data_IF_813380431247
#
_entry.id   IF_813380431247
#
_cell.length_a   1.000
_cell.length_b   1.000
_cell.length_c   1.000
_cell.angle_alpha   90.00
_cell.angle_beta   90.00
_cell.angle_gamma   90.00
#
_symmetry.space_group_name_H-M   'P 1'
#
loop_
_entity.id
_entity.type
_entity.pdbx_description
1 polymer ?
#
# COMPACT_ATOMS: atom_id res chain seq x y z
N UNK A 1 16.22 -10.18 -0.62
CA UNK A 1 17.24 -10.89 0.30
C UNK A 1 17.12 -12.12 -0.06
N UNK A 2 19.15 -12.43 -0.88
CA UNK A 2 19.08 -13.60 -1.97
C UNK A 2 19.30 -14.74 -0.68
N UNK A 3 18.60 -15.83 -1.14
CA UNK A 3 18.90 -17.78 -0.70
C UNK A 3 18.20 -17.87 0.90
N UNK A 4 17.76 -18.60 1.18
CA UNK A 4 17.51 -20.31 1.42
C UNK A 4 16.30 -20.49 0.75
N UNK A 5 16.44 -21.79 -0.15
CA UNK A 5 15.55 -22.48 -0.74
C UNK A 5 14.91 -23.98 -0.02
N UNK A 6 14.03 -23.96 -0.04
CA UNK A 6 12.83 -25.67 0.27
C UNK A 6 13.17 -26.50 1.01
N UNK A 7 12.42 -27.18 1.87
CA UNK A 7 11.95 -28.47 1.37
C UNK A 7 11.15 -29.01 2.55
N UNK A 8 9.72 -28.97 2.76
CA UNK A 8 8.79 -30.59 2.17
C UNK A 8 8.64 -31.37 3.08
N UNK A 9 7.46 -31.28 3.47
CA UNK A 9 6.57 -32.66 3.73
C UNK A 9 5.07 -32.36 4.54
N UNK A 10 4.25 -32.50 3.46
CA UNK A 10 3.00 -32.95 4.10
C UNK A 10 3.00 -34.23 3.82
N UNK A 11 3.41 -35.69 4.47
CA UNK A 11 2.61 -36.93 4.38
C UNK A 11 1.82 -37.55 5.60
N UNK A 12 0.57 -37.90 5.27
CA UNK A 12 -0.22 -38.85 6.17
C UNK A 12 0.51 -39.86 6.29
N UNK A 13 0.87 -40.82 7.23
CA UNK A 13 0.65 -42.50 7.38
C UNK A 13 0.65 -42.30 8.92
N UNK A 14 0.20 -43.06 9.81
CA UNK A 14 -0.24 -43.26 10.91
C UNK A 14 0.80 -44.94 11.90
N UNK A 15 1.29 -44.76 12.85
CA UNK A 15 2.02 -45.33 13.37
C UNK A 15 2.16 -45.55 15.08
N UNK A 16 1.43 -46.39 15.83
CA UNK A 16 1.36 -46.26 17.67
C UNK A 16 2.45 -46.41 18.05
N UNK A 17 2.07 -46.21 19.47
CA UNK A 17 2.71 -46.62 20.87
C UNK A 17 3.31 -45.26 21.04
N UNK A 18 3.42 -44.97 22.21
CA UNK A 18 2.84 -46.08 23.36
C UNK A 18 4.37 -45.24 24.68
N UNK A 19 3.90 -44.68 25.58
CA UNK A 19 5.21 -44.52 26.72
C UNK A 19 5.20 -42.99 27.09
N UNK A 20 4.18 -43.08 28.32
CA UNK A 20 4.44 -42.12 29.32
C UNK A 20 5.92 -41.32 29.95
N UNK A 21 5.35 -40.31 29.82
CA UNK A 21 6.61 -39.68 30.79
C UNK A 21 6.07 -38.13 31.31
N UNK A 22 5.74 -38.16 32.32
CA UNK A 22 5.18 -36.69 33.52
C UNK A 22 6.16 -35.72 33.35
N UNK A 23 5.67 -34.43 32.56
CA UNK A 23 6.22 -33.48 32.59
C UNK A 23 6.27 -32.57 33.42
N UNK A 24 6.65 -31.89 34.30
CA UNK A 24 6.20 -30.92 34.90
C UNK A 24 6.40 -29.59 34.33
N UNK A 25 5.17 -29.30 34.13
CA UNK A 25 4.76 -27.70 33.14
C UNK A 25 5.50 -26.23 34.10
N UNK A 26 6.35 -25.98 34.04
CA UNK A 26 7.13 -24.94 34.45
C UNK A 26 5.86 -23.38 34.69
N UNK A 27 5.61 -22.82 35.94
CA UNK A 27 4.44 -21.97 36.07
C UNK A 27 4.94 -20.56 34.44
N UNK A 28 4.14 -19.96 34.17
CA UNK A 28 4.02 -19.38 33.15
C UNK A 28 4.87 -17.89 33.85
N UNK A 29 5.80 -17.31 33.28
CA UNK A 29 6.39 -16.39 33.07
C UNK A 29 5.69 -15.21 33.79
N UNK A 30 5.64 -14.86 34.94
CA UNK A 30 5.43 -13.47 35.13
C UNK A 30 5.66 -12.28 34.21
N UNK A 31 4.81 -11.73 33.67
CA UNK A 31 4.44 -10.82 32.86
C UNK A 31 4.82 -9.60 33.80
N UNK A 32 6.06 -8.93 34.00
CA UNK A 32 6.17 -7.50 34.24
C UNK A 32 5.03 -6.88 33.85
N UNK A 33 4.32 -5.79 34.48
CA UNK A 33 3.61 -4.41 34.04
C UNK A 33 4.37 -3.77 33.02
N UNK A 34 4.36 -4.04 31.52
CA UNK A 34 5.46 -2.95 31.27
C UNK A 34 4.67 -1.35 31.67
N UNK A 35 6.23 -0.78 31.50
CA UNK A 35 5.60 0.61 32.81
C UNK A 35 4.93 1.18 31.48
N UNK A 36 3.80 2.21 32.31
CA UNK A 36 2.85 3.45 31.94
C UNK A 36 3.99 4.50 31.05
N UNK A 37 3.66 4.33 29.86
CA UNK A 37 4.31 5.62 29.16
C UNK A 37 4.44 6.94 30.15
N UNK A 38 5.61 7.72 30.61
CA UNK A 38 5.06 8.76 31.25
C UNK A 38 4.73 9.56 30.30
N UNK A 39 3.56 10.42 30.04
CA UNK A 39 3.44 11.95 28.97
C UNK A 39 3.90 12.78 29.27
N UNK A 40 4.88 12.87 28.94
CA UNK A 40 5.53 14.58 28.59
C UNK A 40 4.48 15.53 28.43
N UNK A 41 4.29 16.66 29.37
CA UNK A 41 3.55 17.54 28.64
C UNK A 41 3.56 18.19 27.35
N UNK A 42 2.67 18.23 26.79
CA UNK A 42 2.58 19.15 25.65
C UNK A 42 2.98 20.61 25.67
N UNK A 43 4.08 20.77 25.09
CA UNK A 43 4.83 22.09 24.68
C UNK A 43 5.29 22.43 23.57
N UNK A 44 4.45 23.12 22.38
CA UNK A 44 4.43 23.42 21.64
C UNK A 44 3.99 25.46 21.32
N UNK A 45 5.09 25.86 22.08
CA UNK A 45 5.05 27.45 22.36
C UNK A 45 4.94 27.91 20.35
N UNK A 46 4.29 29.45 20.75
CA UNK A 46 4.39 30.10 18.86
C UNK A 46 5.64 30.29 18.25
N UNK A 47 5.35 29.17 17.25
CA UNK A 47 6.29 28.53 16.37
C UNK A 47 6.56 27.61 15.74
N UNK A 48 5.10 26.65 16.09
CA UNK A 48 5.28 25.30 15.39
C UNK A 48 6.13 24.01 16.48
N UNK A 49 5.12 22.69 16.15
CA UNK A 49 5.92 21.88 16.26
C UNK A 49 6.48 21.57 15.06
N UNK A 50 8.03 20.91 15.30
CA UNK A 50 8.77 20.36 14.22
C UNK A 50 9.45 18.99 14.19
N UNK A 51 9.00 18.28 15.10
CA UNK A 51 9.18 17.02 15.34
C UNK A 51 8.15 15.86 16.10
N UNK A 52 7.71 15.13 15.75
CA UNK A 52 5.98 14.41 16.36
C UNK A 52 6.38 13.15 16.21
N UNK A 53 5.69 12.24 17.49
CA UNK A 53 5.85 11.14 17.38
C UNK A 53 4.66 10.01 17.78
N UNK A 54 4.53 9.15 16.93
CA UNK A 54 3.65 8.49 16.86
C UNK A 54 3.43 7.16 17.04
N UNK A 55 2.43 6.33 17.47
CA UNK A 55 2.38 5.13 17.85
C UNK A 55 1.47 4.21 17.40
N UNK A 56 0.85 2.71 17.49
CA UNK A 56 -0.13 2.45 16.83
C UNK A 56 0.18 0.81 16.17
N UNK A 57 -1.09 0.49 15.75
CA UNK A 57 -0.52 -0.85 15.74
C UNK A 57 -1.76 -1.11 14.09
N UNK A 58 -0.69 -2.11 13.53
CA UNK A 58 -1.59 -2.33 11.95
C UNK A 58 -2.34 -3.80 12.24
N UNK A 59 -2.85 -4.55 11.31
CA UNK A 59 -3.15 -5.60 10.96
C UNK A 59 -3.41 -5.87 9.70
N UNK A 60 -3.01 -7.30 8.93
CA UNK A 60 -3.48 -7.67 7.76
C UNK A 60 -4.15 -8.78 7.70
N UNK A 61 -4.87 -9.16 7.37
CA UNK A 61 -5.78 -9.97 7.15
C UNK A 61 -5.90 -10.49 5.45
N UNK A 62 -5.17 -11.90 5.16
CA UNK A 62 -5.34 -12.21 3.96
C UNK A 62 -6.33 -13.47 4.03
N UNK A 63 -7.43 -13.70 2.73
CA UNK A 63 -8.02 -14.45 2.84
C UNK A 63 -7.72 -15.16 1.61
N UNK A 64 -8.25 -15.82 1.18
CA UNK A 64 -8.15 -17.00 -0.17
C UNK A 64 -9.30 -17.76 -0.14
N UNK A 65 -9.87 -18.19 -1.42
CA UNK A 65 -10.68 -18.45 -1.89
C UNK A 65 -10.57 -19.77 -3.08
N UNK A 66 -8.90 -19.65 -3.42
CA UNK A 66 -8.58 -20.70 -4.76
C UNK A 66 -7.00 -20.30 -3.78
N UNK A 67 -6.37 -21.80 -4.20
CA UNK A 67 -6.78 -22.89 -4.99
C UNK A 67 -7.39 -23.68 -3.42
N UNK A 68 -7.97 -24.72 -4.16
CA UNK A 68 -8.90 -25.50 -3.16
C UNK A 68 -7.76 -27.61 -3.28
N UNK A 69 -7.78 -27.74 -1.41
CA UNK A 69 -8.73 -26.97 -0.08
C UNK A 69 -7.95 -25.52 0.00
N UNK A 70 -8.88 -24.50 0.54
CA UNK A 70 -9.00 -23.33 0.94
C UNK A 70 -7.77 -23.26 1.72
N UNK A 71 -6.83 -22.04 1.68
CA UNK A 71 -6.02 -22.32 2.68
C UNK A 71 -6.55 -21.35 4.01
N UNK A 72 -6.13 -21.50 5.37
CA UNK A 72 -6.49 -20.87 6.54
C UNK A 72 -6.23 -19.58 6.25
N UNK A 73 -7.09 -18.24 6.52
CA UNK A 73 -7.02 -17.44 6.96
C UNK A 73 -5.31 -17.07 7.61
N UNK A 74 -4.70 -16.07 6.64
CA UNK A 74 -3.80 -15.54 7.41
C UNK A 74 -4.08 -14.40 8.41
N UNK A 75 -3.38 -13.74 9.39
CA UNK A 75 -3.61 -12.82 9.85
C UNK A 75 -1.74 -12.48 10.63
N UNK A 76 -1.44 -10.68 10.14
CA UNK A 76 -0.51 -10.70 10.90
C UNK A 76 -0.54 -9.71 11.58
N UNK A 77 -0.05 -9.06 12.58
CA UNK A 77 -0.55 -8.04 13.88
C UNK A 77 1.12 -7.38 13.84
N UNK A 78 1.41 -6.31 13.65
CA UNK A 78 2.30 -5.65 13.88
C UNK A 78 2.08 -4.46 15.23
N UNK A 79 2.83 -4.03 15.53
CA UNK A 79 3.21 -2.54 16.25
C UNK A 79 3.56 -1.42 15.49
N UNK A 80 3.52 -0.06 15.18
CA UNK A 80 4.03 1.06 14.71
C UNK A 80 4.71 1.62 15.42
N UNK A 81 5.80 2.49 14.90
CA UNK A 81 6.50 3.70 15.99
C UNK A 81 7.09 4.35 14.43
N UNK A 82 6.55 5.88 14.74
CA UNK A 82 7.03 6.86 13.61
C UNK A 82 7.71 8.16 14.69
N UNK A 83 8.59 8.49 13.75
CA UNK A 83 8.85 9.76 13.99
C UNK A 83 8.79 10.60 12.48
N UNK A 84 8.59 11.82 12.69
CA UNK A 84 8.38 13.17 11.56
C UNK A 84 9.02 14.08 12.48
N UNK A 85 10.25 14.51 11.01
CA UNK A 85 10.64 15.54 11.64
C UNK A 85 10.39 16.95 10.27
N UNK A 86 9.99 17.73 10.77
CA UNK A 86 9.86 19.04 9.87
C UNK A 86 11.10 19.49 9.20
N UNK A 87 11.24 19.70 8.33
CA UNK A 87 12.87 20.41 7.48
C UNK A 87 11.68 21.44 6.41
N UNK A 88 11.93 22.58 6.78
CA UNK A 88 11.47 24.07 6.25
C UNK A 88 12.72 24.17 4.83
N UNK A 89 11.93 24.15 4.03
CA UNK A 89 12.67 24.67 2.78
C UNK A 89 14.02 23.57 2.27
N UNK A 90 13.51 22.19 2.23
CA UNK A 90 14.25 21.00 1.19
C UNK A 90 14.27 21.03 0.44
N UNK A 91 15.39 22.07 -0.42
CA UNK A 91 15.74 22.05 -1.84
C UNK A 91 14.16 21.96 -2.59
N UNK A 92 14.28 21.59 -4.25
CA UNK A 92 13.36 21.51 -4.82
C UNK A 92 13.53 19.86 -5.12
N UNK A 93 12.32 19.40 -4.97
CA UNK A 93 11.76 17.96 -5.46
C UNK A 93 11.29 17.91 -6.78
N UNK A 94 11.82 17.42 -7.73
CA UNK A 94 11.46 16.97 -9.20
C UNK A 94 11.22 19.14 -9.83
N UNK A 95 11.88 19.96 -9.25
CA UNK A 95 11.83 20.95 -9.45
C UNK A 95 10.87 22.33 -9.23
N UNK A 96 10.44 21.78 -8.33
CA UNK A 96 9.36 22.43 -7.21
C UNK A 96 9.63 21.95 -5.90
N UNK A 97 9.49 23.68 -4.98
CA UNK A 97 9.70 24.31 -4.04
C UNK A 97 8.90 23.65 -2.83
N UNK A 98 9.25 22.71 -1.82
CA UNK A 98 8.02 22.34 -1.33
C UNK A 98 8.45 22.28 0.49
N UNK A 99 8.06 22.16 1.47
CA UNK A 99 7.90 21.81 2.77
C UNK A 99 8.82 20.35 3.04
N UNK A 100 9.55 20.11 3.44
CA UNK A 100 10.03 18.52 3.50
C UNK A 100 9.38 17.93 4.90
N UNK A 101 8.81 16.69 4.83
CA UNK A 101 8.20 16.06 5.82
C UNK A 101 9.05 14.83 6.15
N UNK A 102 10.23 14.63 7.02
CA UNK A 102 10.91 13.21 7.40
C UNK A 102 10.33 12.91 7.59
N UNK A 103 10.31 11.62 7.52
CA UNK A 103 9.59 10.46 8.39
C UNK A 103 10.56 9.12 8.88
N UNK A 104 10.63 8.82 9.43
CA UNK A 104 11.30 7.64 9.99
C UNK A 104 10.33 6.61 11.32
N UNK A 105 10.12 5.41 10.38
CA UNK A 105 8.82 4.88 11.20
C UNK A 105 9.35 3.18 11.23
N UNK A 106 9.24 2.57 11.93
CA UNK A 106 9.46 0.94 12.34
C UNK A 106 8.42 0.63 12.78
N UNK A 107 8.76 -0.77 11.71
CA UNK A 107 7.14 -1.66 11.85
C UNK A 107 7.99 -3.26 12.55
N UNK A 108 7.23 -3.53 13.85
CA UNK A 108 7.59 -4.77 14.75
C UNK A 108 6.93 -5.87 14.35
N UNK A 109 6.86 -6.28 13.51
CA UNK A 109 5.99 -8.12 13.77
C UNK A 109 6.96 -8.95 14.25
N UNK A 110 5.69 -10.46 14.36
CA UNK A 110 6.74 -11.64 15.51
C UNK A 110 8.30 -12.09 14.22
N UNK A 111 7.97 -11.62 13.20
CA UNK A 111 9.24 -12.20 12.44
C UNK A 111 10.09 -11.89 11.73
N UNK A 112 9.92 -10.21 11.81
CA UNK A 112 10.37 -8.78 11.21
C UNK A 112 10.37 -7.66 11.53
N UNK A 113 11.28 -6.93 11.15
CA UNK A 113 11.35 -5.61 12.23
C UNK A 113 12.31 -4.59 10.70
N UNK A 114 10.99 -3.88 10.00
CA UNK A 114 11.02 -2.94 9.06
C UNK A 114 11.37 -1.57 9.71
N UNK A 115 12.08 -0.95 9.29
CA UNK A 115 12.68 0.43 8.99
C UNK A 115 12.12 1.30 7.82
N UNK A 116 11.45 2.30 7.85
CA UNK A 116 11.03 3.37 6.86
C UNK A 116 11.49 4.50 6.68
N UNK A 117 11.88 4.69 5.65
CA UNK A 117 12.58 7.15 6.00
C UNK A 117 11.64 7.24 4.55
N UNK A 118 11.16 7.90 4.61
CA UNK A 118 10.25 8.92 3.52
C UNK A 118 10.23 9.84 4.01
N UNK A 119 10.56 10.78 2.86
CA UNK A 119 11.10 12.46 2.72
C UNK A 119 9.34 13.09 1.85
N UNK A 120 8.29 13.54 2.08
CA UNK A 120 7.02 13.93 1.86
C UNK A 120 7.03 15.36 1.90
N UNK A 121 6.64 15.85 0.48
CA UNK A 121 7.07 16.88 -0.04
C UNK A 121 5.86 17.71 -0.49
N UNK A 122 5.59 18.80 0.92
CA UNK A 122 4.15 19.49 0.57
C UNK A 122 4.43 21.25 0.33
N UNK A 123 3.30 21.31 -0.49
CA UNK A 123 3.27 23.00 -0.91
C UNK A 123 2.39 23.44 -0.20
N UNK A 124 2.33 24.48 0.28
CA UNK A 124 1.54 25.39 1.14
C UNK A 124 0.53 26.47 0.34
N UNK A 125 -0.41 27.20 0.39
CA UNK A 125 -0.86 28.22 -0.39
C UNK A 125 -0.32 29.00 0.50
N UNK A 126 -0.58 30.31 -0.01
CA UNK A 126 -0.04 31.67 0.98
C UNK A 126 -1.21 32.31 1.59
N UNK A 127 -2.20 32.01 1.60
CA UNK A 127 -3.47 32.49 2.23
C UNK A 127 -4.88 31.28 2.53
N UNK A 128 -5.92 31.07 1.37
CA UNK A 128 -6.84 30.35 1.13
C UNK A 128 -6.48 29.46 0.11
N UNK A 129 -6.57 28.08 -0.02
CA UNK A 129 -6.36 26.66 -1.00
C UNK A 129 -6.23 25.46 -0.93
N UNK A 130 -5.43 25.23 -1.82
CA UNK A 130 -5.41 23.74 -1.41
C UNK A 130 -3.67 23.43 -0.66
N UNK A 131 -3.47 22.49 0.44
CA UNK A 131 -2.14 22.17 0.51
C UNK A 131 -2.07 20.79 -0.24
N UNK A 132 -1.21 20.82 -0.68
CA UNK A 132 -0.83 19.48 -1.47
C UNK A 132 0.49 19.25 -1.16
N UNK A 133 0.33 17.61 -1.37
CA UNK A 133 1.56 16.80 -1.26
C UNK A 133 2.14 16.44 -2.87
N UNK A 134 3.21 17.47 -2.86
CA UNK A 134 3.60 16.99 -4.75
C UNK A 134 4.16 15.77 -4.74
N UNK A 135 4.27 14.63 -3.33
CA UNK A 135 5.36 13.88 -3.74
C UNK A 135 5.90 12.76 -2.83
N UNK A 136 6.46 11.76 -2.76
CA UNK A 136 7.32 11.15 -1.65
C UNK A 136 8.56 10.60 -2.19
N UNK A 137 9.42 10.73 -1.69
CA UNK A 137 10.60 9.85 -1.51
C UNK A 137 10.98 9.14 -0.69
N UNK A 138 11.25 7.63 -0.73
CA UNK A 138 10.72 6.39 -0.14
C UNK A 138 11.96 5.29 0.44
N UNK A 139 12.82 5.06 1.47
CA UNK A 139 13.32 3.86 1.79
C UNK A 139 13.70 3.16 2.70
N UNK A 140 13.61 2.04 2.56
CA UNK A 140 13.52 0.72 3.61
C UNK A 140 14.89 0.07 4.00
N UNK A 141 14.69 -0.46 4.79
CA UNK A 141 15.10 -1.03 5.95
C UNK A 141 16.14 -2.18 4.86
N UNK A 142 15.06 -2.76 3.65
CA UNK A 142 15.77 -3.80 2.82
C UNK A 142 16.30 -3.34 1.75
N UNK A 143 16.34 -1.87 1.66
CA UNK A 143 16.87 -1.14 0.16
C UNK A 143 15.80 -1.25 -0.94
N UNK A 144 14.50 -0.90 -0.42
CA UNK A 144 13.81 -0.93 -1.80
C UNK A 144 13.51 0.38 -1.45
N UNK A 145 13.88 1.61 -2.86
CA UNK A 145 13.82 2.51 -3.03
C UNK A 145 12.65 3.34 -3.84
N UNK A 146 11.43 4.21 -3.78
CA UNK A 146 10.19 4.53 -4.04
C UNK A 146 10.05 5.83 -4.15
N UNK A 147 10.15 6.62 -5.45
CA UNK A 147 9.96 7.58 -5.84
C UNK A 147 8.57 8.22 -6.22
N UNK A 148 7.30 8.87 -5.70
CA UNK A 148 6.43 9.02 -6.42
C UNK A 148 5.94 10.95 -6.58
N UNK A 149 5.87 11.12 -7.93
CA UNK A 149 4.90 12.29 -8.15
C UNK A 149 3.93 12.48 -8.45
N UNK A 150 2.86 13.32 -7.93
CA UNK A 150 1.73 13.72 -7.93
C UNK A 150 1.98 15.18 -8.99
N UNK A 151 1.12 14.78 -9.99
CA UNK A 151 0.56 15.62 -10.72
C UNK A 151 -0.16 16.70 -11.05
N UNK A 152 -0.77 17.76 -11.76
CA UNK A 152 -1.36 18.18 -11.37
C UNK A 152 -3.61 17.89 -11.40
N UNK A 153 -3.65 18.57 -10.18
CA UNK A 153 -5.14 18.12 -9.71
C UNK A 153 -5.35 16.26 -9.03
N UNK A 154 -4.12 15.94 -8.52
CA UNK A 154 -3.67 15.25 -7.50
C UNK A 154 -3.08 15.87 -6.29
N UNK A 155 -2.67 15.03 -5.35
CA UNK A 155 -2.30 15.15 -3.66
C UNK A 155 -2.70 16.44 -3.11
N UNK A 156 -3.78 16.83 -3.63
CA UNK A 156 -4.31 17.67 -2.40
C UNK A 156 -4.74 17.00 -0.91
N UNK A 157 -4.15 17.35 -0.07
CA UNK A 157 -4.14 16.71 1.31
C UNK A 157 -5.10 17.52 2.40
N UNK A 158 -5.69 18.58 1.99
CA UNK A 158 -6.39 19.50 2.58
C UNK A 158 -6.72 20.72 2.01
N UNK A 159 -6.92 21.73 2.74
CA UNK A 159 -7.24 22.81 2.17
C UNK A 159 -7.21 23.71 3.47
N UNK A 160 -6.84 25.31 3.47
CA UNK A 160 -6.87 26.79 4.65
C UNK A 160 -7.87 27.71 3.86
N UNK A 161 -8.90 27.50 4.99
CA UNK A 161 -9.30 27.13 6.42
C UNK A 161 -9.23 25.04 6.41
N UNK A 162 -9.54 24.94 7.34
CA UNK A 162 -9.70 23.29 7.57
C UNK A 162 -10.88 22.96 7.30
N UNK A 163 -11.47 21.99 6.52
CA UNK A 163 -12.84 21.34 6.75
C UNK A 163 -13.83 21.36 5.39
N UNK A 164 -13.47 22.31 4.31
CA UNK A 164 -13.99 21.78 2.80
C UNK A 164 -13.41 20.90 2.52
N UNK A 165 -14.50 19.92 2.24
CA UNK A 165 -14.40 18.74 1.59
C UNK A 165 -13.18 19.02 0.11
N UNK A 166 -12.28 17.91 -0.41
CA UNK A 166 -11.68 18.07 -1.23
C UNK A 166 -11.69 16.49 -2.06
N UNK A 167 -11.52 16.68 -3.53
CA UNK A 167 -11.45 15.16 -4.22
C UNK A 167 -9.88 15.33 -5.43
N UNK A 168 -9.35 14.57 -5.30
CA UNK A 168 -8.05 14.15 -6.27
C UNK A 168 -8.34 13.12 -7.59
N UNK A 169 -7.65 13.54 -8.75
CA UNK A 169 -7.64 13.09 -9.70
C UNK A 169 -6.50 11.19 -9.30
N UNK A 170 -6.47 10.74 -10.73
CA UNK A 170 -5.40 10.01 -10.08
C UNK A 170 -3.33 9.90 -10.97
N UNK A 171 -3.54 11.24 -11.01
CA UNK A 171 -2.11 11.45 -11.86
C UNK A 171 -0.92 11.38 -11.37
N UNK A 172 -0.09 10.64 -11.65
CA UNK A 172 1.40 10.28 -10.77
C UNK A 172 2.19 10.00 -11.92
N UNK A 173 3.46 10.08 -11.50
CA UNK A 173 4.86 9.20 -11.72
C UNK A 173 5.16 8.30 -10.56
N UNK A 174 5.66 6.85 -10.78
CA UNK A 174 6.20 6.59 -10.07
C UNK A 174 7.14 5.44 -10.65
N UNK A 175 8.02 5.56 -9.74
CA UNK A 175 9.22 4.77 -9.86
C UNK A 175 9.76 3.89 -8.69
N UNK A 176 9.66 3.02 -8.72
CA UNK A 176 10.71 2.09 -7.94
C UNK A 176 11.99 1.52 -8.32
N UNK A 177 13.12 1.48 -7.22
CA UNK A 177 14.14 0.45 -7.61
C UNK A 177 14.34 -0.43 -6.33
N UNK A 178 14.49 -2.38 -6.21
CA UNK A 178 14.37 -3.11 -5.58
C UNK A 178 16.20 -3.20 -5.56
N UNK A 179 16.45 -3.65 -3.86
CA UNK A 179 17.96 -4.31 -4.30
C UNK A 179 18.36 -4.83 -5.34
N UNK A 180 16.96 -6.08 -5.87
CA UNK A 180 17.58 -7.14 -6.57
C UNK A 180 17.95 -6.88 -7.70
N UNK A 181 17.59 -5.82 -8.31
CA UNK A 181 17.68 -4.87 -9.93
C UNK A 181 16.36 -4.52 -10.58
N UNK A 182 15.47 -4.96 -9.37
CA UNK A 182 13.67 -4.61 -10.18
C UNK A 182 13.95 -3.57 -10.02
N UNK A 183 13.24 -3.12 -11.02
CA UNK A 183 13.01 -1.64 -11.37
C UNK A 183 11.51 -1.09 -12.36
N UNK A 184 10.61 -0.31 -11.71
CA UNK A 184 9.25 -0.42 -11.95
C UNK A 184 8.98 1.29 -12.14
N UNK A 185 8.62 1.71 -13.46
CA UNK A 185 8.22 2.55 -13.91
C UNK A 185 6.60 2.54 -14.46
N UNK A 186 5.68 3.79 -13.53
CA UNK A 186 4.66 4.25 -13.88
C UNK A 186 3.96 5.17 -14.09
N UNK A 187 3.32 5.61 -14.95
CA UNK A 187 2.54 7.01 -15.45
C UNK A 187 1.03 6.80 -15.17
N UNK A 188 0.55 7.26 -14.57
CA UNK A 188 -1.20 7.37 -14.30
C UNK A 188 -1.26 8.84 -15.03
N UNK A 189 -2.87 8.38 -15.50
CA UNK A 189 -3.54 9.90 -16.12
C UNK A 189 -4.55 10.31 -14.76
N UNK A 190 -5.38 11.15 -14.58
CA UNK A 190 -6.53 11.55 -14.06
C UNK A 190 -7.60 10.22 -14.02
N UNK A 191 -7.74 10.01 -14.83
CA UNK A 191 -9.08 9.25 -14.78
C UNK A 191 -8.46 7.54 -14.20
N UNK A 192 -6.95 7.40 -13.77
CA UNK A 192 -6.78 6.10 -13.41
C UNK A 192 -6.17 5.10 -14.40
N UNK A 193 -6.46 5.39 -15.57
CA UNK A 193 -5.85 4.40 -17.06
C UNK A 193 -4.25 4.77 -16.99
N UNK A 194 -3.68 3.88 -17.32
CA UNK A 194 -1.47 3.91 -16.91
C UNK A 194 -1.01 3.50 -17.93
N UNK A 195 0.03 3.57 -18.27
CA UNK A 195 1.24 2.82 -18.58
C UNK A 195 2.62 2.47 -17.31
N UNK A 196 2.79 1.39 -17.47
CA UNK A 196 3.59 0.39 -16.37
C UNK A 196 4.71 -0.15 -17.25
N UNK A 197 6.18 -0.16 -16.78
CA UNK A 197 7.16 -1.21 -17.05
C UNK A 197 8.11 -1.44 -16.17
N UNK A 198 8.30 -2.46 -15.90
CA UNK A 198 8.87 -3.27 -14.69
C UNK A 198 9.70 -4.19 -15.50
N UNK A 199 11.11 -4.28 -14.74
CA UNK A 199 12.23 -4.60 -15.55
C UNK A 199 12.48 -5.67 -14.02
N UNK A 200 12.52 -7.49 -14.40
CA UNK A 200 13.29 -8.00 -13.54
C UNK A 200 13.85 -9.04 -14.08
N UNK A 201 14.73 -9.90 -12.84
CA UNK A 201 15.42 -10.70 -14.09
C UNK A 201 14.24 -11.79 -14.90
N UNK A 202 13.37 -12.09 -14.24
CA UNK A 202 12.84 -12.76 -15.06
C UNK A 202 12.59 -12.31 -16.56
N UNK A 203 12.70 -10.97 -17.22
CA UNK A 203 12.23 -10.26 -18.07
C UNK A 203 11.19 -9.00 -18.01
N UNK A 204 11.12 -8.54 -18.65
CA UNK A 204 10.31 -7.02 -18.68
C UNK A 204 9.01 -7.35 -19.07
N UNK A 205 7.85 -6.76 -17.89
CA UNK A 205 6.47 -6.95 -18.11
C UNK A 205 6.25 -5.27 -18.52
N UNK A 206 5.45 -5.23 -19.56
CA UNK A 206 4.90 -3.68 -19.68
C UNK A 206 3.18 -4.15 -19.57
N UNK A 207 2.52 -2.77 -19.34
CA UNK A 207 1.02 -2.83 -19.33
C UNK A 207 0.45 -1.45 -19.79
N UNK A 208 -0.75 -1.16 -20.69
CA UNK A 208 -1.36 -0.27 -20.87
C UNK A 208 -2.69 -0.54 -20.01
N UNK A 209 -3.73 0.12 -19.67
CA UNK A 209 -4.82 0.08 -19.11
C UNK A 209 -5.11 1.53 -19.58
N UNK A 210 -6.50 1.50 -20.21
CA UNK A 210 -7.10 2.38 -21.19
C UNK A 210 -8.45 2.97 -20.38
N UNK A 211 -8.78 4.24 -20.38
CA UNK A 211 -10.24 4.64 -19.39
C UNK A 211 -11.05 3.99 -19.40
N UNK A 212 -11.36 3.77 -20.31
CA UNK A 212 -12.79 2.55 -20.62
C UNK A 212 -12.57 0.97 -19.92
N UNK A 213 -11.52 0.75 -18.90
CA UNK A 213 -10.88 -0.66 -18.70
C UNK A 213 -10.76 -1.94 -19.59
N UNK A 214 -10.21 -0.98 -20.97
CA UNK A 214 -9.53 -2.20 -21.44
C UNK A 214 -8.02 -2.24 -21.23
N UNK A 215 -7.14 -2.74 -21.80
CA UNK A 215 -5.83 -2.39 -21.90
C UNK A 215 -5.12 -3.90 -22.55
N UNK A 216 -3.63 -3.61 -22.55
CA UNK A 216 -3.14 -5.06 -22.57
C UNK A 216 -1.92 -4.95 -21.90
N UNK A 217 -1.64 -5.97 -21.05
CA UNK A 217 -0.19 -6.65 -20.98
C UNK A 217 1.10 -7.72 -21.40
N UNK A 218 2.16 -7.45 -21.43
CA UNK A 218 2.77 -8.46 -21.82
C UNK A 218 4.03 -8.81 -20.70
N UNK A 219 3.69 -9.70 -20.00
CA UNK A 219 4.10 -10.43 -18.76
C UNK A 219 5.56 -11.30 -19.78
N UNK A 220 6.40 -11.66 -18.80
CA UNK A 220 7.78 -12.87 -19.16
C UNK A 220 7.40 -14.22 -18.30
N UNK A 221 6.07 -14.46 -18.66
CA UNK A 221 5.51 -15.93 -18.38
C UNK A 221 5.41 -16.36 -19.52
N UNK A 222 5.18 -17.73 -20.15
CA UNK A 222 4.79 -18.49 -20.81
C UNK A 222 3.67 -19.41 -20.10
N UNK A 223 2.64 -19.42 -20.29
CA UNK A 223 1.22 -19.96 -19.98
C UNK A 223 1.11 -21.30 -21.02
N UNK A 224 0.87 -22.50 -20.45
CA UNK A 224 0.98 -23.54 -21.53
C UNK A 224 0.12 -23.54 -22.57
N UNK A 225 0.69 -23.97 -23.53
CA UNK A 225 0.25 -24.19 -25.00
C UNK A 225 0.64 -22.78 -25.45
N UNK A 226 1.29 -21.52 -24.81
CA UNK A 226 1.28 -20.11 -25.82
C UNK A 226 3.19 -20.83 -25.94
N UNK A 227 3.64 -20.52 -27.00
CA UNK A 227 5.13 -20.56 -27.04
C UNK A 227 5.74 -19.17 -26.71
N UNK A 228 6.91 -18.98 -27.30
CA UNK A 228 7.73 -17.88 -26.92
C UNK A 228 8.67 -17.82 -25.81
N UNK A 229 9.20 -15.77 -25.85
CA UNK A 229 9.64 -15.83 -25.00
C UNK A 229 8.54 -15.11 -23.63
N UNK A 230 7.28 -14.79 -23.64
CA UNK A 230 6.24 -14.21 -23.18
C UNK A 230 5.37 -14.69 -23.60
N UNK A 231 3.81 -14.05 -22.75
CA UNK A 231 2.46 -13.55 -23.07
C UNK A 231 1.97 -12.33 -23.17
N UNK A 232 1.51 -11.99 -24.14
CA UNK A 232 0.53 -10.71 -24.00
C UNK A 232 -0.93 -11.18 -23.60
N UNK A 233 -1.60 -10.43 -22.72
CA UNK A 233 -2.79 -10.17 -22.02
C UNK A 233 -3.51 -9.12 -22.62
N UNK A 234 -4.50 -9.63 -23.52
CA UNK A 234 -5.30 -7.86 -23.93
C UNK A 234 -6.91 -8.67 -23.15
N UNK A 235 -6.95 -7.04 -22.62
CA UNK A 235 -8.20 -7.10 -21.87
C UNK A 235 -8.98 -6.18 -22.71
N UNK A 236 -10.68 -6.60 -23.62
CA UNK A 236 -11.21 -6.01 -24.01
C UNK A 236 -12.61 -4.87 -23.17
N UNK A 237 -12.67 -4.07 -24.11
CA UNK A 237 -14.04 -3.07 -23.38
C UNK A 237 -14.74 -4.04 -22.52
N UNK A 238 -15.46 -4.01 -22.09
CA UNK A 238 -16.44 -5.01 -21.09
C UNK A 238 -17.69 -4.59 -21.75
N UNK A 239 -18.46 -5.68 -22.42
CA UNK A 239 -19.70 -5.55 -22.40
C UNK A 239 -20.62 -6.80 -22.57
N UNK A 240 -21.77 -6.62 -22.03
CA UNK A 240 -22.48 -7.75 -21.99
C UNK A 240 -22.18 -8.84 -20.56
N UNK A 241 -21.68 -8.06 -19.62
CA UNK A 241 -21.26 -9.35 -18.35
C UNK A 241 -20.68 -10.18 -18.92
N UNK A 242 -19.53 -10.61 -19.46
CA UNK A 242 -18.60 -11.18 -19.83
C UNK A 242 -17.45 -10.06 -20.89
N UNK A 243 -16.47 -10.12 -19.96
CA UNK A 243 -15.05 -10.02 -20.50
C UNK A 243 -14.00 -11.48 -20.94
N UNK A 244 -13.72 -10.83 -22.39
CA UNK A 244 -13.31 -12.22 -23.15
C UNK A 244 -11.88 -11.93 -23.27
N UNK A 245 -11.04 -12.47 -21.98
CA UNK A 245 -9.52 -12.24 -22.32
C UNK A 245 -8.55 -12.99 -23.47
N UNK A 246 -8.24 -11.95 -24.24
CA UNK A 246 -6.95 -12.88 -25.17
C UNK A 246 -5.49 -12.93 -24.28
N UNK A 247 -5.61 -14.25 -24.98
CA UNK A 247 -3.98 -14.69 -24.35
C UNK A 247 -2.88 -14.97 -25.49
N UNK A 248 -1.93 -14.24 -26.16
CA UNK A 248 -1.76 -14.36 -27.40
C UNK A 248 0.38 -14.59 -26.83
N UNK A 249 0.77 -15.98 -27.48
CA UNK A 249 2.04 -15.57 -27.56
C UNK A 249 3.21 -14.70 -27.96
N UNK A 250 3.95 -13.94 -26.83
CA UNK A 250 4.64 -12.93 -27.27
C UNK A 250 6.59 -12.86 -27.38
N UNK A 251 6.65 -13.02 -28.80
CA UNK A 251 8.06 -13.42 -28.99
C UNK A 251 8.43 -14.44 -29.90
N UNK A 252 7.37 -15.49 -30.05
CA UNK A 252 7.34 -16.65 -30.83
C UNK A 252 7.82 -16.70 -32.19
N UNK A 253 8.47 -17.77 -32.43
CA UNK A 253 9.11 -18.01 -33.74
C UNK A 253 8.04 -18.40 -35.22
N UNK A 254 7.47 -18.15 -36.01
CA UNK A 254 6.14 -19.21 -36.65
C UNK A 254 6.30 -20.34 -36.78
N UNK A 255 5.46 -21.16 -37.02
CA UNK A 255 4.07 -20.57 -36.92
C UNK A 255 3.94 -20.37 -35.51
N UNK A 256 3.45 -19.20 -35.31
CA UNK A 256 3.12 -19.15 -33.92
C UNK A 256 1.65 -19.51 -33.50
N UNK A 257 1.18 -20.14 -32.17
CA UNK A 257 0.06 -20.88 -31.60
C UNK A 257 -1.08 -19.78 -31.58
N UNK A 258 -2.25 -19.98 -32.18
CA UNK A 258 -3.11 -19.07 -32.04
C UNK A 258 -3.36 -18.84 -31.05
N UNK A 259 -4.40 -17.16 -30.59
CA UNK A 259 -4.55 -17.06 -29.51
C UNK A 259 -5.67 -17.52 -28.82
N UNK A 260 -5.47 -17.89 -27.34
CA UNK A 260 -6.45 -18.50 -26.25
C UNK A 260 -7.32 -17.58 -25.94
N UNK A 261 -8.54 -17.49 -25.97
CA UNK A 261 -9.83 -16.46 -25.75
C UNK A 261 -10.27 -17.46 -24.36
N UNK A 262 -10.27 -16.55 -23.14
CA UNK A 262 -10.85 -17.03 -21.67
C UNK A 262 -12.00 -15.80 -21.16
N UNK A 263 -13.61 -16.45 -21.53
CA UNK A 263 -14.77 -15.66 -21.18
C UNK A 263 -14.69 -15.80 -19.68
N UNK A 264 -14.73 -14.50 -19.03
CA UNK A 264 -14.66 -14.23 -17.81
C UNK A 264 -16.04 -13.81 -17.18
N UNK A 265 -16.64 -14.24 -16.42
CA UNK A 265 -18.03 -13.40 -15.79
C UNK A 265 -17.57 -11.98 -15.29
N UNK A 266 -17.77 -10.76 -15.73
CA UNK A 266 -17.33 -9.37 -15.22
C UNK A 266 -17.43 -9.00 -13.90
N UNK A 267 -16.78 -8.68 -13.25
CA UNK A 267 -16.68 -8.35 -11.72
C UNK A 267 -16.37 -7.09 -11.59
N UNK A 268 -16.50 -5.83 -12.49
CA UNK A 268 -16.14 -4.74 -13.01
C UNK A 268 -17.59 -3.89 -13.63
N UNK A 269 -18.49 -2.82 -13.36
CA UNK A 269 -18.74 -2.12 -14.69
C UNK A 269 -18.43 -2.05 -15.64
N UNK A 270 -19.74 -1.21 -16.63
CA UNK A 270 -19.31 -1.17 -18.12
C UNK A 270 -18.98 -0.04 -17.80
N UNK A 271 -17.52 0.69 -18.73
CA UNK A 271 -17.11 2.45 -18.52
C UNK A 271 -16.71 2.30 -16.79
N UNK A 272 -15.98 1.67 -16.29
CA UNK A 272 -15.92 1.53 -14.99
C UNK A 272 -14.76 2.95 -14.50
N UNK A 273 -15.21 3.41 -13.35
CA UNK A 273 -14.44 4.67 -12.85
C UNK A 273 -12.39 3.75 -12.39
N UNK A 274 -11.61 3.65 -12.88
CA UNK A 274 -10.37 3.48 -12.95
C UNK A 274 -10.00 4.29 -11.23
N UNK A 275 -10.29 5.10 -10.97
CA UNK A 275 -9.65 5.21 -10.01
C UNK A 275 -11.03 6.67 -9.16
N UNK A 276 -10.74 6.93 -7.74
CA UNK A 276 -11.52 8.22 -7.38
C UNK A 276 -11.21 8.41 -6.11
N UNK A 277 -10.58 9.39 -5.57
CA UNK A 277 -10.67 9.67 -4.29
C UNK A 277 -11.34 10.90 -3.61
N UNK A 278 -12.07 10.91 -2.79
CA UNK A 278 -13.12 11.64 -2.31
C UNK A 278 -12.90 12.27 -0.15
N UNK A 279 -12.53 13.65 -0.16
CA UNK A 279 -12.88 13.32 1.74
C UNK A 279 -14.07 14.27 1.96
N UNK A 280 -14.57 13.64 2.92
CA UNK A 280 -15.61 14.71 3.72
C UNK A 280 -15.65 14.87 5.41
N UNK A 281 -15.84 16.05 5.46
CA UNK A 281 -15.83 15.94 6.67
C UNK A 281 -16.84 16.15 7.90
N UNK A 282 -17.06 14.77 8.40
CA UNK A 282 -17.69 14.58 9.31
C UNK A 282 -18.18 15.34 10.76
N UNK A 283 -17.16 16.05 10.72
CA UNK A 283 -17.92 17.14 11.52
C UNK A 283 -17.29 17.14 13.29
N UNK A 284 -17.67 17.40 14.60
CA UNK A 284 -16.69 16.99 15.46
C UNK A 284 -17.04 15.75 16.00
N UNK A 285 -16.36 14.89 15.93
CA UNK A 285 -16.55 13.32 16.72
C UNK A 285 -15.74 13.21 17.68
N UNK A 286 -16.06 12.11 19.07
CA UNK A 286 -14.92 11.03 19.84
C UNK A 286 -13.65 10.82 18.54
N UNK A 287 -12.70 10.68 19.69
CA UNK A 287 -11.50 9.95 18.78
C UNK A 287 -11.44 8.98 19.55
N UNK A 288 -10.87 7.76 18.76
CA UNK A 288 -10.92 6.23 19.17
C UNK A 288 -10.22 6.34 20.23
N UNK A 289 -10.68 5.19 21.10
CA UNK A 289 -10.26 4.71 22.77
C UNK A 289 -9.04 4.07 22.11
N UNK A 290 -8.41 3.47 20.90
CA UNK A 290 -7.40 2.97 20.69
C UNK A 290 -6.27 3.74 20.14
N UNK A 291 -6.55 5.06 20.04
CA UNK A 291 -5.73 5.85 19.88
C UNK A 291 -4.69 6.33 20.85
N UNK A 292 -3.95 6.49 21.32
CA UNK A 292 -3.03 7.24 22.13
C UNK A 292 -2.65 8.47 22.44
N UNK A 293 -3.74 8.89 22.73
CA UNK A 293 -3.78 10.12 22.25
C UNK A 293 -4.68 11.16 23.48
N UNK A 294 -4.78 10.45 25.13
CA UNK A 294 -5.55 11.54 25.66
C UNK A 294 -4.98 12.50 25.62
N UNK A 295 -3.76 13.24 25.88
CA UNK A 295 -3.16 14.07 26.34
C UNK A 295 -3.97 15.10 25.76
N UNK A 296 -4.78 14.97 24.05
CA UNK A 296 -4.60 15.85 23.05
C UNK A 296 -6.45 16.20 23.25
N UNK A 297 -6.96 15.35 24.02
CA UNK A 297 -8.60 15.71 24.25
C UNK A 297 -9.55 14.49 23.77
N UNK A 298 -10.47 14.63 24.07
CA UNK A 298 -11.38 13.58 23.94
C UNK A 298 -12.10 13.44 22.48
N UNK A 299 -11.96 14.40 22.11
CA UNK A 299 -12.76 14.60 20.42
C UNK A 299 -11.70 15.60 19.63
N UNK A 300 -12.61 15.60 18.27
CA UNK A 300 -11.72 16.98 17.09
C UNK A 300 -12.55 16.41 16.03
N UNK A 301 -12.33 17.37 14.61
CA UNK A 301 -12.72 17.41 13.90
C UNK A 301 -12.74 15.76 12.86
N UNK A 302 -13.95 15.22 12.65
CA UNK A 302 -13.41 14.08 12.08
C UNK A 302 -13.71 13.74 10.49
N UNK A 303 -12.71 13.56 9.70
CA UNK A 303 -11.84 14.36 8.20
C UNK A 303 -12.15 12.57 7.67
N UNK A 304 -12.87 11.37 6.88
CA UNK A 304 -13.01 10.79 6.47
C UNK A 304 -12.51 10.51 4.80
N UNK A 305 -11.38 10.22 4.05
CA UNK A 305 -10.63 9.87 2.91
C UNK A 305 -11.46 8.78 2.45
N UNK A 306 -12.27 8.78 1.36
CA UNK A 306 -12.06 7.47 0.12
C UNK A 306 -11.54 7.70 -0.91
N UNK A 307 -10.75 6.58 -0.85
CA UNK A 307 -10.19 6.24 -2.54
C UNK A 307 -10.33 5.07 -2.66
N UNK A 308 -10.96 4.46 -4.11
CA UNK A 308 -10.77 3.21 -4.88
C UNK A 308 -10.22 3.56 -6.16
N UNK A 309 -9.20 1.90 -6.44
CA UNK A 309 -8.36 2.18 -7.54
C UNK A 309 -9.10 0.50 -8.22
N UNK A 310 -9.21 0.46 -9.51
CA UNK A 310 -9.74 -0.21 -9.92
C UNK A 310 -8.45 -0.66 -11.30
N UNK A 311 -7.93 -2.10 -11.21
CA UNK A 311 -6.72 -2.49 -12.47
C UNK A 311 -7.85 -3.87 -13.09
N UNK A 312 -7.98 -3.75 -14.00
CA UNK A 312 -8.83 -4.53 -15.26
C UNK A 312 -8.03 -5.72 -15.65
N UNK A 313 -6.36 -4.92 -15.96
CA UNK A 313 -5.79 -6.23 -16.61
C UNK A 313 -4.99 -7.13 -15.20
N UNK A 314 -4.77 -6.20 -14.58
CA UNK A 314 -4.43 -7.55 -13.15
C UNK A 314 -5.40 -7.78 -12.05
N UNK A 315 -6.73 -7.66 -12.51
CA UNK A 315 -7.79 -8.00 -11.58
C UNK A 315 -7.69 -7.81 -10.32
N UNK A 316 -7.21 -6.23 -9.90
CA UNK A 316 -7.23 -5.62 -8.53
C UNK A 316 -8.61 -4.44 -8.69
N UNK A 317 -9.20 -4.76 -7.36
CA UNK A 317 -9.94 -3.74 -7.08
C UNK A 317 -9.60 -2.90 -5.20
N UNK A 318 -8.83 -2.15 -5.41
CA UNK A 318 -8.49 -1.68 -4.16
C UNK A 318 -9.55 -0.64 -3.67
N UNK A 319 -9.88 -1.01 -2.06
CA UNK A 319 -10.85 0.64 -1.21
C UNK A 319 -9.96 0.83 -0.25
N UNK A 320 -9.65 2.29 -0.10
CA UNK A 320 -9.05 2.71 1.23
C UNK A 320 -10.06 3.63 1.55
N UNK A 321 -10.09 3.57 2.89
CA UNK A 321 -10.97 4.57 3.76
C UNK A 321 -9.77 4.80 5.18
N UNK A 322 -9.75 6.43 5.11
CA UNK A 322 -8.69 6.71 6.03
C UNK A 322 -9.38 8.03 6.77
N UNK A 323 -9.79 7.09 7.92
CA UNK A 323 -10.40 8.69 8.83
C UNK A 323 -9.28 9.14 9.68
N UNK A 324 -9.60 10.54 9.49
CA UNK A 324 -8.58 11.64 10.58
C UNK A 324 -9.15 12.52 11.74
N UNK A 325 -8.64 12.49 12.83
CA UNK A 325 -9.48 12.99 13.91
C UNK A 325 -8.53 14.36 13.67
N UNK A 326 -9.02 15.13 13.86
CA UNK A 326 -8.15 16.90 13.45
C UNK A 326 -8.30 17.52 15.21
N UNK A 327 -7.83 18.16 16.39
CA UNK A 327 -7.72 18.85 16.68
C UNK A 327 -7.05 19.89 16.83
N UNK A 328 -6.94 21.26 18.14
CA UNK A 328 -6.81 22.45 17.80
C UNK A 328 -5.18 22.36 17.33
N UNK A 329 -4.68 21.24 17.67
CA UNK A 329 -2.99 20.65 18.09
C UNK A 329 -2.78 20.43 16.14
N UNK A 330 -3.84 19.95 15.50
CA UNK A 330 -3.75 18.86 14.43
C UNK A 330 -3.84 17.49 14.33
N UNK A 331 -3.86 16.69 13.70
CA UNK A 331 -4.36 15.80 13.66
C UNK A 331 -3.68 14.83 14.63
N UNK A 332 -4.39 13.81 15.35
CA UNK A 332 -3.77 13.66 16.59
C UNK A 332 -4.45 11.79 16.43
N UNK A 333 -5.18 11.56 15.17
CA UNK A 333 -5.31 10.25 15.16
C UNK A 333 -5.47 9.82 13.57
N UNK A 334 -5.57 8.56 13.11
CA UNK A 334 -5.47 8.20 11.83
C UNK A 334 -5.93 6.97 12.01
N UNK A 335 -7.32 6.36 11.58
CA UNK A 335 -7.20 5.06 11.08
C UNK A 335 -7.16 5.01 9.31
N UNK A 336 -6.51 3.80 9.08
CA UNK A 336 -6.78 3.59 7.75
C UNK A 336 -7.56 1.99 7.37
N UNK A 337 -8.64 1.81 6.89
CA UNK A 337 -8.82 0.71 6.35
C UNK A 337 -9.00 0.53 5.09
N UNK A 338 -8.46 -0.63 4.47
CA UNK A 338 -8.29 -1.26 3.52
C UNK A 338 -8.42 -2.59 2.46
N UNK A 339 -9.08 -2.59 1.62
CA UNK A 339 -9.50 -3.75 1.08
C UNK A 339 -8.77 -3.90 -0.49
N UNK A 340 -8.39 -4.63 -0.21
CA UNK A 340 -7.47 -5.25 -1.73
C UNK A 340 -8.21 -6.31 -2.40
N UNK A 341 -8.71 -6.61 -3.18
CA UNK A 341 -9.56 -8.14 -4.04
C UNK A 341 -8.94 -8.19 -4.75
N UNK A 342 -8.51 -9.69 -5.49
CA UNK A 342 -7.93 -9.86 -6.34
C UNK A 342 -8.88 -11.29 -7.46
N UNK A 343 -9.11 -10.70 -8.63
CA UNK A 343 -10.21 -11.84 -9.39
C UNK A 343 -9.09 -12.74 -10.32
N UNK A 344 -7.78 -12.45 -10.36
CA UNK A 344 -7.29 -13.29 -11.27
C UNK A 344 -6.12 -14.09 -10.45
N UNK A 345 -5.72 -15.26 -10.33
CA UNK A 345 -4.60 -16.07 -10.47
C UNK A 345 -3.60 -15.87 -11.54
N UNK A 346 -2.61 -15.22 -11.25
CA UNK A 346 -1.38 -15.24 -11.83
C UNK A 346 -0.19 -16.20 -11.64
N UNK A 347 -0.32 -16.97 -10.93
CA UNK A 347 0.58 -17.83 -9.92
C UNK A 347 0.60 -18.91 -11.01
N UNK A 348 -0.13 -19.14 -12.34
CA UNK A 348 0.21 -20.64 -13.22
C UNK A 348 -0.36 -21.60 -12.59
N UNK A 349 -0.54 -21.74 -10.83
CA UNK A 349 -0.40 -23.21 -10.52
C UNK A 349 -2.40 -24.10 -10.95
N UNK A 350 -2.73 -23.44 -11.56
CA UNK A 350 -3.92 -23.97 -12.02
C UNK A 350 -4.61 -23.14 -13.14
N UNK A 351 -3.82 -22.89 -14.20
CA UNK A 351 -3.64 -21.89 -15.33
C UNK A 351 -4.66 -20.47 -15.02
N UNK A 352 -4.76 -19.63 -15.88
CA UNK A 352 -5.51 -18.51 -15.88
C UNK A 352 -6.87 -18.38 -15.19
N UNK A 353 -6.81 -18.64 -13.92
CA UNK A 353 -7.95 -18.87 -13.20
C UNK A 353 -8.51 -17.83 -12.64
N UNK A 354 -9.84 -17.43 -13.38
CA UNK A 354 -10.62 -16.17 -12.94
C UNK A 354 -12.10 -16.67 -12.72
N UNK A 355 -12.59 -16.63 -11.49
CA UNK A 355 -14.32 -16.94 -10.70
C UNK A 355 -14.91 -16.27 -10.84
N UNK A 356 -14.75 -15.27 -11.88
CA UNK A 356 -16.00 -14.33 -12.20
C UNK A 356 -15.85 -13.24 -11.18
N UNK A 357 -16.81 -13.06 -10.31
CA UNK A 357 -17.26 -11.88 -9.61
C UNK A 357 -16.78 -12.12 -7.99
N UNK A 358 -16.55 -13.17 -7.72
CA UNK A 358 -15.86 -13.93 -6.67
C UNK A 358 -14.39 -13.57 -6.52
N UNK A 359 -13.68 -12.82 -5.48
CA UNK A 359 -12.44 -12.75 -5.43
C UNK A 359 -11.53 -13.97 -5.02
N UNK A 360 -10.53 -14.00 -5.58
CA UNK A 360 -9.37 -15.27 -5.76
C UNK A 360 -8.47 -15.34 -4.15
N UNK A 361 -8.40 -13.50 -3.54
CA UNK A 361 -8.04 -13.50 -2.77
C UNK A 361 -8.28 -12.25 -2.07
N UNK A 362 -8.92 -11.74 -1.05
CA UNK A 362 -9.18 -10.88 -0.43
C UNK A 362 -8.19 -10.38 0.35
N UNK A 363 -7.47 -9.26 0.08
CA UNK A 363 -6.56 -8.36 1.49
C UNK A 363 -6.71 -7.65 2.64
N UNK A 364 -7.27 -7.27 3.64
CA UNK A 364 -7.76 -6.54 4.63
C UNK A 364 -6.81 -6.33 5.94
N UNK A 365 -6.45 -4.38 4.79
CA UNK A 365 -5.49 -4.12 6.37
C UNK A 365 -6.18 -3.33 7.08
N UNK A 366 -5.96 -3.28 8.46
CA UNK A 366 -5.82 -1.83 9.44
C UNK A 366 -5.03 -1.31 10.11
N UNK A 367 -4.55 -0.20 9.93
CA UNK A 367 -3.97 0.51 10.62
C UNK A 367 -4.06 1.51 11.62
N UNK A 368 -4.23 1.67 12.98
CA UNK A 368 -4.42 2.78 13.29
C UNK A 368 -3.43 3.39 14.18
N UNK A 369 -3.13 4.95 14.09
CA UNK A 369 -1.75 5.29 15.01
C UNK A 369 -2.52 6.53 15.20
N UNK A 370 -1.62 6.76 16.81
CA UNK A 370 -1.84 7.84 17.57
C UNK A 370 -0.70 8.98 17.69
N UNK A 371 -1.39 10.53 17.69
CA UNK A 371 0.06 11.03 18.15
C UNK A 371 0.31 11.04 19.39
N UNK A 372 1.56 10.76 19.73
CA UNK A 372 2.15 10.27 21.17
C UNK A 372 2.48 11.75 21.57
N UNK A 373 3.81 12.29 20.84
CA UNK A 373 4.12 13.67 21.31
C UNK A 373 4.32 14.70 20.40
N UNK A 374 4.59 15.36 20.72
CA UNK A 374 4.81 16.66 19.60
C UNK A 374 6.01 17.78 20.32
N UNK A 375 7.29 18.08 20.08
CA UNK A 375 7.96 18.39 19.81
C UNK A 375 8.91 20.18 19.01
N UNK A 376 8.84 20.34 19.41
CA UNK A 376 9.63 22.18 18.70
C UNK A 376 11.58 21.76 18.91
N UNK A 377 12.05 21.43 17.42
CA UNK A 377 13.08 21.57 17.33
C UNK A 377 14.05 23.11 17.71
N UNK A 378 14.64 23.30 18.99
CA UNK A 378 15.06 24.41 19.50
C UNK A 378 15.75 25.24 18.28
N UNK A 379 15.71 25.26 17.32
CA UNK A 379 16.71 25.79 16.29
C UNK A 379 16.36 26.82 14.95
N UNK A 380 15.00 26.96 15.17
CA UNK A 380 14.55 27.86 13.99
C UNK A 380 13.14 28.64 14.07
N UNK A 381 13.25 30.02 14.61
CA UNK A 381 12.07 31.16 14.74
C UNK A 381 11.80 31.65 13.76
N UNK A 382 10.29 31.38 12.98
CA UNK A 382 10.11 32.07 11.84
C UNK A 382 8.50 32.65 11.71
N UNK A 383 8.14 33.61 11.69
CA UNK A 383 6.48 33.97 11.62
C UNK A 383 5.52 33.21 11.05
N UNK A 384 4.35 33.39 11.82
CA UNK A 384 2.99 32.44 11.88
C UNK A 384 2.02 32.91 10.66
N UNK A 385 1.83 31.91 9.76
CA UNK A 385 0.37 32.04 9.53
C UNK A 385 0.01 30.77 8.49
N UNK A 386 1.09 30.22 8.21
CA UNK A 386 1.48 29.00 7.27
C UNK A 386 2.35 28.00 7.96
N UNK A 387 2.80 27.98 9.12
CA UNK A 387 3.51 27.79 10.52
C UNK A 387 2.30 26.47 10.93
N UNK A 388 0.96 27.32 11.40
CA UNK A 388 0.10 26.31 12.33
C UNK A 388 -0.39 25.11 11.07
N UNK A 389 -0.52 25.31 10.00
CA UNK A 389 -1.29 24.53 8.85
C UNK A 389 0.26 23.49 8.86
N UNK A 390 1.43 23.80 9.17
CA UNK A 390 2.21 22.83 9.06
C UNK A 390 2.29 21.73 10.06
N UNK A 391 2.50 22.43 11.09
CA UNK A 391 2.00 21.76 12.04
C UNK A 391 0.85 20.62 12.19
N UNK A 392 0.37 21.04 12.09
CA UNK A 392 -1.61 20.17 11.90
C UNK A 392 -1.01 19.45 10.85
N UNK A 393 0.19 19.31 9.98
CA UNK A 393 -0.21 18.35 8.84
C UNK A 393 0.99 17.03 8.87
N UNK A 394 1.78 17.13 9.77
CA UNK A 394 2.77 16.01 10.12
C UNK A 394 2.01 14.49 10.45
N UNK A 395 0.85 14.91 11.19
CA UNK A 395 0.41 13.22 11.79
C UNK A 395 -0.69 12.86 10.70
N UNK A 396 -0.74 13.76 9.79
CA UNK A 396 -1.94 13.17 8.14
C UNK A 396 -0.23 12.30 7.34
N UNK A 397 0.24 12.49 7.07
CA UNK A 397 1.82 12.13 6.61
C UNK A 397 1.85 9.94 6.76
N UNK A 398 1.30 9.87 7.41
CA UNK A 398 1.31 8.64 7.70
C UNK A 398 0.51 7.79 6.54
N UNK A 399 -0.35 8.44 5.89
CA UNK A 399 -1.12 7.51 5.07
C UNK A 399 0.11 6.97 3.63
N UNK A 400 1.29 7.74 3.39
CA UNK A 400 2.53 7.03 2.63
C UNK A 400 2.76 5.98 2.15
N UNK A 401 3.22 5.35 3.93
CA UNK A 401 3.58 4.16 4.21
C UNK A 401 2.88 3.28 3.63
N UNK A 402 1.12 3.01 4.16
CA UNK A 402 0.69 2.56 4.19
C UNK A 402 0.60 2.12 2.49
N UNK A 403 0.66 3.01 2.12
CA UNK A 403 0.29 3.17 0.05
C UNK A 403 1.12 2.32 -0.15
N UNK A 404 2.82 2.80 0.15
CA UNK A 404 3.84 1.82 -0.05
C UNK A 404 3.43 0.26 0.00
N UNK A 405 3.09 -0.01 1.32
CA UNK A 405 3.52 -1.08 1.63
C UNK A 405 2.43 -2.35 0.59
N UNK A 406 1.14 -1.69 0.81
CA UNK A 406 0.49 -2.67 -0.53
C UNK A 406 1.03 -2.28 -1.83
N UNK A 407 1.43 -1.49 -2.23
CA UNK A 407 1.75 -1.39 -3.67
C UNK A 407 2.89 -2.56 -3.56
N UNK A 408 3.48 -2.79 -2.28
CA UNK A 408 4.62 -3.81 -2.14
C UNK A 408 4.30 -5.02 -2.37
N UNK A 409 2.72 -5.68 -1.16
CA UNK A 409 2.08 -6.61 -1.77
C UNK A 409 1.79 -7.08 -2.86
N UNK A 410 1.15 -5.81 -3.67
CA UNK A 410 0.92 -6.64 -4.82
C UNK A 410 2.27 -7.09 -6.28
N UNK A 411 3.10 -6.43 -5.53
CA UNK A 411 4.13 -6.68 -6.41
C UNK A 411 4.99 -7.55 -6.23
N UNK A 412 5.40 -7.97 -5.14
CA UNK A 412 5.81 -9.24 -3.76
C UNK A 412 4.86 -10.39 -4.19
N UNK A 413 3.66 -9.93 -4.78
CA UNK A 413 2.78 -11.37 -4.79
C UNK A 413 3.33 -12.10 -6.59
N UNK A 414 3.33 -10.84 -7.17
CA UNK A 414 4.08 -10.88 -8.38
C UNK A 414 5.37 -11.57 -8.58
N UNK A 415 6.26 -11.25 -7.72
CA UNK A 415 7.28 -11.88 -7.89
C UNK A 415 7.59 -12.89 -7.37
N UNK A 416 7.17 -13.26 -6.09
CA UNK A 416 6.29 -14.28 -5.39
C UNK A 416 6.19 -15.80 -6.16
N UNK A 417 5.54 -15.62 -7.00
CA UNK A 417 4.78 -16.35 -8.02
C UNK A 417 5.94 -16.32 -9.21
N UNK A 418 6.21 -15.27 -9.64
CA UNK A 418 7.87 -15.71 -10.61
C UNK A 418 8.80 -16.88 -10.10
N UNK A 419 9.07 -16.65 -8.70
CA UNK A 419 9.94 -17.21 -7.86
C UNK A 419 9.15 -18.57 -7.52
N UNK A 420 8.27 -18.77 -7.40
CA UNK A 420 7.82 -20.23 -7.42
C UNK A 420 7.48 -21.36 -8.16
N UNK A 421 6.92 -20.20 -9.61
CA UNK A 421 7.35 -21.04 -10.92
C UNK A 421 8.83 -21.29 -11.16
N UNK A 422 9.72 -20.48 -11.24
CA UNK A 422 10.85 -20.91 -11.59
C UNK A 422 11.53 -22.19 -10.88
N UNK A 423 11.20 -21.94 -9.62
CA UNK A 423 11.94 -23.28 -8.47
C UNK A 423 10.75 -24.79 -9.03
N UNK A 424 9.64 -24.52 -9.14
CA UNK A 424 8.73 -25.71 -9.73
C UNK A 424 9.34 -26.26 -11.16
N UNK A 425 9.64 -25.23 -12.24
CA UNK A 425 10.42 -25.54 -13.54
C UNK A 425 11.82 -26.63 -12.94
N UNK A 426 12.36 -26.01 -12.06
CA UNK A 426 13.86 -26.53 -12.19
C UNK A 426 13.86 -28.06 -11.59
N UNK A 427 13.10 -28.18 -11.15
CA UNK A 427 12.50 -29.87 -10.73
C UNK A 427 11.82 -30.76 -12.00
N UNK A 428 12.35 -30.61 -12.82
CA UNK A 428 11.87 -31.34 -14.22
C UNK A 428 12.76 -31.25 -15.64
N UNK A 429 14.21 -31.38 -15.09
CA UNK A 429 15.43 -31.22 -15.73
C UNK A 429 15.94 -32.30 -15.05
#
# INVERSE_FOLDING_TARGET
>A
MLAAISAIAACGGGGGGGGGGGSLNPPPPVVSPSPTPTVSPFVCPSGGCTSFTLSGTSTQRTTRTFPTPTPPVQVINSTVGQTISVIPSAGPFHGQIATNYKTAETDTAPLQLITTNTDNYIKFPSSTGNIVNIGYHSTDSNGVVMDVQYLAGNGVIGQVPLGAGWSNNASSIISENDPDGTVIAQTINPDGSYSLTKTEVAGTTTATLNADGSGTAIVPVVFAGLGGTGTQITVPVQSGGVVNYTLSAHGASPPTPPPQVIPVTAWYAPSPTLASDKSTNLGLQAIPAGCVAPAFGSSGVHVQQQETQLDTIFGLLDNETTDTWVTSVGPVCQRISDTLDIFYDFTGQSGFAALGNVPVQTNVFTELIGLHAAARSSSVAHVMSASEARASLAPQLVLARARLERWRFAVLKQQLVHLHEYLQRGNHS
#
